data_IF_099079362237
#
_entry.id   IF_099079362237
#
_cell.length_a   1.000
_cell.length_b   1.000
_cell.length_c   1.000
_cell.angle_alpha   90.00
_cell.angle_beta   90.00
_cell.angle_gamma   90.00
#
_symmetry.space_group_name_H-M   'P 1'
#
loop_
_entity.id
_entity.type
_entity.pdbx_description
1 polymer ?
#
# COMPACT_ATOMS: atom_id res chain seq x y z
N UNK A 1 -0.88 20.99 6.08
CA UNK A 1 -1.33 21.71 4.43
C UNK A 1 0.68 22.30 3.55
N UNK A 2 0.84 22.61 4.27
CA UNK A 2 2.63 22.97 3.55
C UNK A 2 3.07 21.87 2.82
N UNK A 3 3.22 20.71 3.85
CA UNK A 3 3.45 19.40 2.43
C UNK A 3 3.41 18.94 1.50
N UNK A 4 2.35 19.43 1.40
CA UNK A 4 1.39 19.17 0.27
C UNK A 4 1.74 20.06 -1.07
N UNK A 5 1.70 21.08 -0.64
CA UNK A 5 2.24 22.31 -1.65
C UNK A 5 3.64 22.31 -1.68
N UNK A 6 4.31 22.00 -0.71
CA UNK A 6 6.12 21.68 -0.90
C UNK A 6 6.24 20.78 -1.70
N UNK A 7 5.69 19.51 -1.98
CA UNK A 7 6.12 18.20 -2.98
C UNK A 7 5.00 18.78 -4.34
N UNK A 8 3.90 19.34 -4.30
CA UNK A 8 3.34 19.35 -5.59
C UNK A 8 4.32 20.02 -6.44
N UNK A 9 5.20 21.49 -5.58
CA UNK A 9 6.06 22.28 -6.74
C UNK A 9 6.93 20.89 -7.64
N UNK A 10 7.58 20.50 -6.31
CA UNK A 10 8.21 20.02 -7.11
C UNK A 10 8.14 18.86 -8.41
N UNK A 11 6.88 17.79 -8.04
CA UNK A 11 5.81 16.88 -8.45
C UNK A 11 5.57 17.91 -9.91
N UNK A 12 4.76 19.40 -10.01
CA UNK A 12 4.35 19.71 -10.71
C UNK A 12 5.65 20.34 -12.08
N UNK A 13 6.80 20.82 -11.04
CA UNK A 13 7.84 21.24 -12.11
C UNK A 13 8.20 19.75 -13.40
N UNK A 14 8.16 18.57 -12.94
CA UNK A 14 8.81 17.34 -13.36
C UNK A 14 7.71 16.72 -14.73
N UNK A 15 6.43 17.29 -13.65
CA UNK A 15 4.94 16.32 -14.65
C UNK A 15 4.06 17.24 -14.32
N UNK A 16 3.72 18.64 -15.05
CA UNK A 16 2.98 19.51 -15.24
C UNK A 16 1.54 18.81 -15.17
N UNK A 17 0.66 19.68 -14.41
CA UNK A 17 -0.62 19.65 -14.73
C UNK A 17 -1.86 20.62 -15.06
N UNK A 18 -2.61 20.26 -15.70
CA UNK A 18 -3.35 21.63 -16.01
C UNK A 18 -4.65 21.71 -15.12
N UNK A 19 -6.30 22.62 -15.51
CA UNK A 19 -7.50 22.46 -15.19
C UNK A 19 -8.07 20.91 -14.96
N UNK A 20 -7.47 20.03 -14.46
CA UNK A 20 -7.78 18.70 -14.59
C UNK A 20 -8.12 18.55 -12.84
N UNK A 21 -9.00 17.28 -12.61
CA UNK A 21 -9.15 16.35 -12.04
C UNK A 21 -8.54 15.13 -11.33
N UNK A 22 -8.16 14.64 -10.16
CA UNK A 22 -7.60 13.41 -9.49
C UNK A 22 -8.88 12.30 -9.30
N UNK A 23 -8.46 11.25 -9.99
CA UNK A 23 -9.41 9.87 -9.63
C UNK A 23 -8.58 9.36 -8.22
N UNK A 24 -9.16 9.72 -6.89
CA UNK A 24 -9.11 9.05 -5.87
C UNK A 24 -9.41 8.62 -5.53
N UNK A 25 -8.82 7.09 -4.96
CA UNK A 25 -9.63 5.65 -4.13
C UNK A 25 -9.72 6.30 -2.40
N UNK A 26 -9.78 7.30 -2.43
CA UNK A 26 -9.57 7.90 -0.68
C UNK A 26 -11.16 7.46 0.49
N UNK A 27 -10.90 7.13 1.40
CA UNK A 27 -11.57 6.66 2.12
C UNK A 27 -11.89 6.94 3.56
N UNK A 28 -12.99 7.98 3.93
CA UNK A 28 -12.97 8.54 5.56
C UNK A 28 -13.61 7.10 6.18
N UNK A 29 -12.99 7.31 7.63
CA UNK A 29 -13.63 6.27 8.41
C UNK A 29 -14.41 7.01 9.49
N UNK A 30 -14.65 6.23 10.28
CA UNK A 30 -15.92 6.29 11.32
C UNK A 30 -15.39 7.65 12.48
N UNK A 31 -16.11 8.26 12.78
CA UNK A 31 -15.52 9.14 14.19
C UNK A 31 -16.03 8.86 15.12
N UNK A 32 -15.52 8.45 16.55
CA UNK A 32 -15.95 7.94 17.65
C UNK A 32 -16.05 9.13 18.52
N UNK A 33 -16.65 9.25 19.75
CA UNK A 33 -16.09 10.48 21.00
C UNK A 33 -15.35 9.43 22.01
N UNK A 34 -14.37 9.64 22.90
CA UNK A 34 -13.68 9.71 23.65
C UNK A 34 -14.81 9.91 24.94
N UNK A 35 -14.94 9.20 26.04
CA UNK A 35 -15.46 9.41 27.38
C UNK A 35 -15.64 11.14 27.50
N UNK A 36 -14.25 11.82 27.51
CA UNK A 36 -14.53 13.29 27.59
C UNK A 36 -14.75 14.01 26.69
N UNK A 37 -15.76 13.07 25.45
CA UNK A 37 -16.17 14.10 24.56
C UNK A 37 -15.17 14.77 22.90
N UNK A 38 -13.82 14.32 22.97
CA UNK A 38 -13.06 14.38 22.18
C UNK A 38 -13.22 13.45 21.27
N UNK A 39 -13.10 14.04 19.88
CA UNK A 39 -13.72 13.46 17.98
C UNK A 39 -12.16 12.04 18.25
N UNK A 40 -12.07 10.81 18.43
CA UNK A 40 -11.64 10.16 17.59
C UNK A 40 -11.23 9.67 15.94
N UNK A 41 -10.72 9.59 15.58
CA UNK A 41 -10.92 8.97 14.26
C UNK A 41 -9.45 9.38 13.16
N UNK A 42 -8.98 8.42 12.25
CA UNK A 42 -7.82 8.33 11.34
C UNK A 42 -7.39 9.79 11.15
N UNK A 43 -6.07 10.35 10.97
CA UNK A 43 -5.36 11.32 10.60
C UNK A 43 -5.91 11.79 9.19
N UNK A 44 -6.15 11.06 8.22
CA UNK A 44 -6.50 11.05 7.22
C UNK A 44 -8.05 11.35 7.14
N UNK A 45 -8.99 10.99 7.33
CA UNK A 45 -10.03 11.73 7.73
C UNK A 45 -10.18 13.38 8.54
N UNK A 46 -9.27 13.50 9.31
CA UNK A 46 -9.93 14.12 9.96
C UNK A 46 -9.56 15.76 8.70
N UNK A 47 -8.06 15.34 8.15
CA UNK A 47 -7.09 15.93 7.10
C UNK A 47 -8.34 16.12 5.68
N UNK A 48 -9.24 14.72 5.25
CA UNK A 48 -10.10 15.04 3.82
C UNK A 48 -11.35 15.76 4.38
N UNK A 49 -12.22 15.86 5.35
CA UNK A 49 -12.94 17.05 6.47
C UNK A 49 -12.67 18.00 6.25
N UNK A 50 -11.19 18.47 6.30
CA UNK A 50 -10.54 19.93 6.84
C UNK A 50 -11.07 20.92 5.21
N UNK A 51 -11.78 22.13 5.92
CA UNK A 51 -12.06 22.96 4.90
C UNK A 51 -10.65 23.67 3.75
N UNK A 52 -9.26 23.23 4.62
CA UNK A 52 -8.27 24.23 4.27
C UNK A 52 -7.24 22.62 3.68
N UNK A 53 -7.80 21.63 3.36
CA UNK A 53 -7.17 20.62 2.61
C UNK A 53 -8.33 20.73 1.58
N UNK A 54 -9.48 20.97 1.30
CA UNK A 54 -10.66 21.37 0.18
C UNK A 54 -9.74 22.48 -0.11
N UNK A 55 -9.36 23.27 -0.02
CA UNK A 55 -9.06 24.55 -0.69
C UNK A 55 -7.60 24.10 -1.23
N UNK A 56 -6.88 23.23 -0.30
CA UNK A 56 -5.03 22.86 -0.74
C UNK A 56 -5.47 22.34 -1.97
N UNK A 57 -6.37 21.14 -2.27
CA UNK A 57 -6.61 20.40 -2.78
C UNK A 57 -6.76 20.81 -4.69
N UNK A 58 -7.57 22.38 -4.63
CA UNK A 58 -8.09 23.23 -5.42
C UNK A 58 -6.75 23.96 -5.91
N UNK A 59 -6.25 24.74 -5.13
CA UNK A 59 -5.08 25.34 -5.23
C UNK A 59 -3.79 24.71 -6.42
N UNK A 60 -3.92 23.32 -5.67
CA UNK A 60 -2.68 22.25 -6.40
C UNK A 60 -3.06 21.43 -7.57
N UNK A 61 -4.29 21.86 -7.72
CA UNK A 61 -5.05 21.36 -8.77
C UNK A 61 -5.61 19.54 -8.90
N UNK A 62 -6.04 19.21 -7.52
CA UNK A 62 -5.97 17.86 -7.32
C UNK A 62 -7.17 17.10 -6.68
N UNK A 63 -8.33 18.17 -7.68
CA UNK A 63 -9.27 18.32 -6.85
C UNK A 63 -10.07 16.61 -7.36
N UNK A 64 -10.71 15.70 -6.35
CA UNK A 64 -11.23 14.63 -6.34
C UNK A 64 -12.17 14.72 -7.35
N UNK A 65 -12.63 13.63 -8.11
CA UNK A 65 -13.48 13.78 -8.96
C UNK A 65 -14.72 12.89 -8.48
N UNK A 66 -14.79 12.41 -7.29
CA UNK A 66 -15.69 11.98 -6.47
C UNK A 66 -16.11 12.67 -5.40
N UNK A 67 -17.68 12.70 -5.51
CA UNK A 67 -18.34 13.70 -4.08
C UNK A 67 -18.17 13.23 -2.41
N UNK A 68 -18.08 13.88 -1.93
CA UNK A 68 -18.29 13.61 -0.32
C UNK A 68 -18.75 12.64 0.32
N UNK A 69 -20.33 12.37 -0.10
CA UNK A 69 -20.81 11.22 0.64
C UNK A 69 -20.03 10.10 -0.05
N UNK A 70 -19.16 10.10 -1.42
CA UNK A 70 -18.84 8.89 -1.19
C UNK A 70 -17.85 8.72 -0.34
N UNK A 71 -16.81 9.77 -0.43
CA UNK A 71 -15.68 9.90 0.31
C UNK A 71 -15.78 8.92 1.99
N UNK A 72 -16.88 9.87 2.02
CA UNK A 72 -17.45 9.32 3.42
C UNK A 72 -18.34 8.27 4.12
N UNK A 73 -18.49 7.51 2.76
CA UNK A 73 -19.79 7.02 2.63
C UNK A 73 -19.16 5.96 3.48
N UNK A 74 -20.29 5.05 4.46
CA UNK A 74 -20.21 3.53 5.54
C UNK A 74 -19.87 2.67 4.99
N UNK A 75 -19.72 2.25 3.60
CA UNK A 75 -19.92 1.07 2.66
C UNK A 75 -18.34 1.44 1.94
N UNK A 76 -17.36 0.93 2.16
CA UNK A 76 -15.96 1.32 1.39
C UNK A 76 -16.31 0.48 0.04
N UNK A 77 -17.15 -1.07 -0.21
CA UNK A 77 -16.98 -1.34 -1.43
C UNK A 77 -18.12 -0.98 -2.45
N UNK A 78 -19.16 -0.20 -1.76
CA UNK A 78 -19.94 0.73 -2.82
C UNK A 78 -19.45 1.92 -2.98
N UNK A 79 -18.30 2.21 -1.64
CA UNK A 79 -17.36 3.89 -2.39
C UNK A 79 -16.95 3.05 -3.50
N UNK A 80 -15.91 2.33 -3.61
CA UNK A 80 -14.86 2.05 -4.73
C UNK A 80 -15.74 2.18 -5.95
N UNK A 81 -16.80 1.43 -5.54
CA UNK A 81 -17.37 1.31 -7.40
C UNK A 81 -17.89 2.75 -7.90
N UNK A 82 -18.51 3.67 -6.54
CA UNK A 82 -18.81 4.78 -7.39
C UNK A 82 -17.68 5.69 -7.42
N UNK A 83 -16.17 5.45 -6.55
CA UNK A 83 -15.32 6.03 -6.89
C UNK A 83 -14.44 6.23 -8.65
N UNK A 84 -14.67 4.65 -9.14
CA UNK A 84 -14.44 4.27 -10.32
C UNK A 84 -14.96 5.14 -11.62
N UNK A 85 -16.68 5.17 -10.92
CA UNK A 85 -17.59 5.27 -12.15
C UNK A 85 -17.38 6.91 -11.78
N UNK A 86 -17.22 7.86 -11.04
CA UNK A 86 -16.74 9.08 -11.04
C UNK A 86 -15.87 9.32 -11.71
N UNK A 87 -14.65 8.84 -11.84
CA UNK A 87 -13.47 7.96 -12.70
C UNK A 87 -13.84 8.44 -14.38
N UNK A 88 -14.64 7.67 -14.87
CA UNK A 88 -14.98 7.18 -16.20
C UNK A 88 -15.82 8.31 -16.64
N UNK A 89 -17.05 8.72 -15.70
CA UNK A 89 -17.21 9.53 -15.95
C UNK A 89 -16.53 11.06 -16.58
N UNK A 90 -15.37 11.17 -15.24
CA UNK A 90 -14.65 12.35 -15.25
C UNK A 90 -13.25 12.15 -16.63
N UNK A 91 -13.35 11.11 -17.21
CA UNK A 91 -12.14 10.51 -18.17
C UNK A 91 -11.54 11.23 -18.61
N UNK A 92 -11.74 12.23 -19.12
CA UNK A 92 -10.98 13.35 -20.04
C UNK A 92 -10.30 14.61 -18.54
N UNK A 93 -10.87 14.47 -18.11
CA UNK A 93 -10.70 15.21 -16.78
C UNK A 93 -9.31 15.02 -15.93
N UNK A 94 -9.37 13.86 -15.68
CA UNK A 94 -8.36 13.07 -14.77
C UNK A 94 -7.20 12.99 -15.56
N UNK A 95 -6.17 13.56 -14.65
CA UNK A 95 -4.63 14.02 -14.59
C UNK A 95 -3.94 13.18 -13.80
N UNK A 96 -4.49 12.87 -12.65
CA UNK A 96 -3.82 11.79 -11.48
C UNK A 96 -5.20 10.76 -11.02
N UNK A 97 -4.11 9.47 -11.05
CA UNK A 97 -4.99 8.50 -10.42
C UNK A 97 -3.90 8.33 -8.71
N UNK A 98 -4.99 8.20 -7.85
CA UNK A 98 -4.16 8.19 -6.21
C UNK A 98 -5.07 7.27 -5.64
N UNK A 99 -4.42 6.65 -4.59
CA UNK A 99 -4.72 6.44 -3.27
C UNK A 99 -4.10 6.98 -1.92
N UNK A 100 -4.29 6.57 -0.73
CA UNK A 100 -3.04 6.50 0.57
C UNK A 100 -1.76 5.43 -0.01
N UNK A 101 -2.34 4.20 -0.39
CA UNK A 101 -1.60 3.35 -0.39
C UNK A 101 -1.29 2.14 -1.22
N UNK A 102 -0.42 2.33 -2.11
CA UNK A 102 -0.04 0.94 -3.57
C UNK A 102 -1.05 -0.41 -3.83
N UNK A 103 -1.77 -0.95 -2.28
CA UNK A 103 -2.34 -1.82 -2.29
C UNK A 103 -3.55 -1.75 -2.72
N UNK A 104 -4.25 -0.22 -2.07
CA UNK A 104 -5.41 0.41 -2.39
C UNK A 104 -5.82 0.47 -3.59
N UNK A 105 -5.25 1.27 -4.55
CA UNK A 105 -4.86 1.05 -6.31
C UNK A 105 -4.68 -0.09 -6.59
N UNK A 106 -4.48 -1.49 -6.14
CA UNK A 106 -3.91 -2.59 -6.84
C UNK A 106 -5.41 -3.19 -6.74
N UNK A 107 -6.22 -3.02 -5.83
CA UNK A 107 -7.38 -3.74 -5.42
C UNK A 107 -8.43 -2.83 -5.91
N UNK A 108 -8.18 -1.23 -6.21
CA UNK A 108 -9.48 -0.66 -7.14
C UNK A 108 -9.72 -1.00 -8.60
N UNK A 109 -8.35 -1.71 -8.91
CA UNK A 109 -8.05 -2.19 -10.53
C UNK A 109 -8.66 -3.32 -10.57
N UNK A 110 -8.27 -4.64 -9.59
CA UNK A 110 -8.58 -5.71 -9.22
C UNK A 110 -10.24 -5.96 -9.71
N UNK A 111 -10.95 -4.95 -8.86
CA UNK A 111 -12.35 -4.84 -8.84
C UNK A 111 -12.76 -4.50 -9.97
N UNK A 112 -12.15 -3.78 -10.30
CA UNK A 112 -12.87 -2.83 -11.82
C UNK A 112 -12.54 -4.00 -12.97
N UNK A 113 -11.33 -4.54 -12.82
CA UNK A 113 -11.42 -5.96 -14.20
C UNK A 113 -12.93 -6.98 -13.70
N UNK A 114 -13.68 -6.95 -12.43
CA UNK A 114 -14.77 -7.46 -12.73
C UNK A 114 -15.54 -6.81 -12.55
N UNK A 115 -16.24 -5.73 -12.54
CA UNK A 115 -17.48 -4.55 -12.67
C UNK A 115 -17.47 -3.73 -13.78
N UNK A 116 -16.21 -3.97 -14.43
CA UNK A 116 -16.53 -2.95 -15.54
C UNK A 116 -17.17 -2.88 -16.66
N UNK A 117 -17.88 -3.60 -16.79
CA UNK A 117 -19.82 -3.87 -17.76
C UNK A 117 -20.47 -3.43 -17.30
N UNK A 118 -20.47 -3.40 -15.69
CA UNK A 118 -21.55 -3.00 -15.13
C UNK A 118 -21.68 -1.55 -15.18
N UNK A 119 -20.46 -1.05 -14.60
CA UNK A 119 -19.84 0.31 -15.23
C UNK A 119 -20.18 0.93 -16.71
N UNK A 120 -20.24 0.05 -17.39
CA UNK A 120 -20.42 0.82 -18.37
C UNK A 120 -22.03 0.82 -18.85
N UNK A 121 -22.95 -0.27 -18.35
CA UNK A 121 -24.19 -0.03 -18.66
C UNK A 121 -24.80 0.78 -17.61
N UNK A 122 -24.63 1.62 -16.32
CA UNK A 122 -24.66 2.55 -15.37
C UNK A 122 -24.09 3.44 -16.27
N UNK A 123 -23.34 4.36 -17.03
CA UNK A 123 -23.14 5.22 -17.65
C UNK A 123 -24.18 5.12 -19.47
N UNK A 124 -24.04 4.42 -19.74
CA UNK A 124 -24.87 3.84 -20.95
C UNK A 124 -26.33 4.50 -20.34
N UNK A 125 -27.00 3.77 -19.41
CA UNK A 125 -28.48 3.87 -18.77
C UNK A 125 -28.42 5.35 -18.27
N UNK A 126 -27.93 6.17 -17.80
CA UNK A 126 -27.61 6.57 -16.57
C UNK A 126 -28.59 6.57 -15.64
N UNK A 127 -28.58 5.23 -14.99
CA UNK A 127 -28.73 4.75 -14.13
C UNK A 127 -27.97 4.18 -13.05
N UNK A 128 -27.40 4.50 -11.68
CA UNK A 128 -26.80 3.64 -10.96
C UNK A 128 -26.65 2.30 -10.44
N UNK A 129 -26.12 0.95 -10.42
CA UNK A 129 -26.67 -0.10 -9.87
C UNK A 129 -26.79 -0.34 -8.51
N UNK A 130 -28.34 -0.88 -8.92
CA UNK A 130 -28.95 -1.37 -7.33
C UNK A 130 -27.55 -2.07 -6.07
N UNK A 131 -26.46 -2.58 -6.90
CA UNK A 131 -25.28 -2.60 -5.72
C UNK A 131 -25.04 -1.32 -4.67
N UNK A 132 -25.13 -0.39 -5.37
CA UNK A 132 -24.90 1.17 -4.56
C UNK A 132 -26.70 1.19 -3.30
N UNK A 133 -26.67 0.58 -2.44
CA UNK A 133 -27.85 0.53 -1.24
C UNK A 133 -27.69 1.95 -0.74
N UNK A 134 -26.95 2.50 -0.09
CA UNK A 134 -26.51 3.80 0.55
C UNK A 134 -27.20 4.83 -0.15
N UNK A 135 -28.17 5.28 0.64
CA UNK A 135 -28.86 6.33 -0.09
C UNK A 135 -28.37 8.05 -0.28
N UNK A 136 -27.18 8.25 0.71
CA UNK A 136 -26.19 9.46 -0.14
C UNK A 136 -25.96 9.85 -0.66
N UNK A 137 -25.02 8.49 -0.80
CA UNK A 137 -23.92 7.83 -2.03
C UNK A 137 -24.86 8.07 -3.55
N UNK A 138 -26.34 7.14 -3.31
CA UNK A 138 -27.29 7.03 -4.98
C UNK A 138 -27.51 8.36 -5.10
N UNK A 139 -28.02 9.52 -4.00
CA UNK A 139 -28.11 10.87 -4.45
C UNK A 139 -27.24 11.36 -4.88
N UNK A 140 -26.16 11.44 -4.46
CA UNK A 140 -24.73 12.12 -4.92
C UNK A 140 -24.52 11.83 -6.24
N UNK A 141 -24.05 10.44 -6.79
CA UNK A 141 -24.09 9.76 -8.09
C UNK A 141 -24.98 9.88 -9.29
N UNK A 142 -26.17 9.51 -8.69
CA UNK A 142 -27.22 9.71 -9.50
C UNK A 142 -27.36 11.33 -10.26
N UNK A 143 -26.69 12.37 -9.41
CA UNK A 143 -26.72 13.55 -10.31
C UNK A 143 -25.69 14.11 -11.05
N UNK A 144 -24.60 12.85 -11.07
CA UNK A 144 -23.56 13.57 -12.13
C UNK A 144 -23.66 12.43 -12.87
N UNK A 145 -24.69 11.40 -13.08
CA UNK A 145 -25.22 10.22 -14.06
C UNK A 145 -25.76 11.03 -15.16
N UNK A 146 -25.86 11.37 -16.07
CA UNK A 146 -27.07 10.74 -17.62
C UNK A 146 -26.48 10.06 -18.64
N UNK A 147 -27.51 9.67 -19.44
CA UNK A 147 -27.42 8.53 -20.65
C UNK A 147 -26.18 8.58 -21.31
N UNK A 148 -25.33 8.33 -21.80
CA UNK A 148 -24.24 8.58 -22.16
C UNK A 148 -23.57 7.53 -22.37
N UNK A 149 -24.45 6.57 -23.86
CA UNK A 149 -24.05 5.61 -24.83
C UNK A 149 -22.62 5.15 -25.47
N UNK A 150 -22.21 6.79 -25.87
CA UNK A 150 -21.23 6.94 -26.54
C UNK A 150 -19.67 6.59 -25.51
N UNK A 151 -20.07 7.08 -24.42
CA UNK A 151 -18.62 6.99 -23.53
C UNK A 151 -18.70 6.09 -23.29
N UNK A 152 -20.28 4.97 -22.65
CA UNK A 152 -20.01 3.69 -22.69
C UNK A 152 -19.87 2.67 -23.70
N UNK A 153 -19.61 3.08 -24.78
CA UNK A 153 -19.59 2.13 -25.93
C UNK A 153 -17.68 2.83 -26.21
N UNK A 154 -17.00 3.74 -25.99
CA UNK A 154 -15.84 3.84 -25.54
C UNK A 154 -15.13 3.17 -24.81
N UNK A 155 -15.61 3.28 -23.48
CA UNK A 155 -15.08 2.78 -22.30
C UNK A 155 -15.11 1.16 -22.89
N UNK A 156 -16.28 0.41 -23.22
CA UNK A 156 -16.11 -0.90 -23.97
C UNK A 156 -15.21 -1.36 -24.96
N UNK A 157 -15.26 -0.35 -25.72
CA UNK A 157 -14.18 -0.71 -26.70
C UNK A 157 -12.73 -0.82 -26.02
N UNK A 158 -12.58 0.32 -25.67
CA UNK A 158 -10.96 0.09 -24.51
C UNK A 158 -10.48 -1.15 -24.16
N UNK A 159 -11.46 -1.30 -22.96
CA UNK A 159 -11.44 -2.74 -22.33
C UNK A 159 -11.17 -3.90 -23.45
N UNK A 160 -12.40 -3.98 -24.11
CA UNK A 160 -12.02 -5.48 -24.66
C UNK A 160 -10.81 -5.32 -25.29
N UNK A 161 -10.02 -4.15 -26.02
CA UNK A 161 -8.83 -4.52 -26.74
C UNK A 161 -7.52 -4.91 -25.87
N UNK A 162 -7.99 -4.43 -24.75
CA UNK A 162 -6.98 -4.80 -23.66
C UNK A 162 -6.56 -6.48 -23.56
N UNK A 163 -5.38 -6.88 -23.29
CA UNK A 163 -4.54 -7.52 -22.92
C UNK A 163 -4.42 -7.83 -21.61
N UNK A 164 -4.93 -8.53 -20.58
CA UNK A 164 -4.37 -8.66 -19.58
C UNK A 164 -4.47 -7.83 -18.57
N UNK A 165 -5.30 -6.36 -18.79
CA UNK A 165 -5.34 -4.81 -18.11
C UNK A 165 -4.44 -4.35 -18.29
N UNK A 166 -3.40 -4.51 -19.00
CA UNK A 166 -2.27 -4.13 -19.04
C UNK A 166 -2.17 -2.76 -19.43
N UNK A 167 -1.59 -1.47 -18.95
CA UNK A 167 -2.20 -0.39 -19.56
C UNK A 167 -3.11 -0.09 -19.40
N UNK A 168 -4.36 -0.35 -18.42
CA UNK A 168 -5.74 -0.12 -18.43
C UNK A 168 -5.94 1.36 -17.81
N UNK A 169 -4.97 1.82 -17.14
CA UNK A 169 -4.57 3.69 -16.54
C UNK A 169 -5.25 4.25 -17.57
N UNK A 170 -3.68 4.07 -18.32
CA UNK A 170 -3.58 4.95 -19.53
C UNK A 170 -4.39 5.06 -20.53
N UNK A 171 -5.33 3.53 -20.99
CA UNK A 171 -6.48 3.74 -22.09
C UNK A 171 -7.63 4.37 -21.59
N UNK A 172 -7.84 4.28 -20.04
CA UNK A 172 -9.33 4.92 -19.87
C UNK A 172 -9.36 6.31 -19.26
N UNK A 173 -7.59 6.90 -18.87
CA UNK A 173 -7.63 8.13 -18.31
C UNK A 173 -6.34 8.96 -19.69
N UNK A 174 -6.48 9.30 -20.69
CA UNK A 174 -5.47 9.48 -21.40
C UNK A 174 -4.95 10.61 -21.06
N UNK A 175 -5.49 11.51 -20.48
CA UNK A 175 -4.99 12.86 -19.85
C UNK A 175 -3.86 12.14 -18.65
N UNK A 176 -3.71 11.16 -18.41
CA UNK A 176 -3.59 10.94 -16.20
C UNK A 176 -1.98 11.33 -17.02
N UNK A 177 -1.17 11.89 -15.57
CA UNK A 177 0.15 12.42 -15.55
C UNK A 177 1.37 11.30 -15.20
N UNK A 178 0.55 10.77 -13.78
CA UNK A 178 1.16 9.94 -12.97
C UNK A 178 0.16 9.20 -11.84
N UNK A 179 0.83 7.81 -11.44
CA UNK A 179 -0.14 7.47 -10.45
C UNK A 179 0.40 8.01 -8.50
N UNK A 180 -0.17 7.81 -8.14
CA UNK A 180 0.33 8.50 -6.82
C UNK A 180 -0.07 7.95 -5.25
N UNK A 181 0.48 7.59 -4.68
CA UNK A 181 0.47 7.14 -3.49
C UNK A 181 1.50 6.94 -2.33
N UNK A 182 1.58 6.10 -1.09
CA UNK A 182 2.51 5.70 -0.08
C UNK A 182 2.84 4.04 -1.59
N UNK A 183 3.90 4.04 -1.56
CA UNK A 183 4.30 2.90 -2.28
C UNK A 183 6.19 1.94 -1.71
N UNK A 184 6.57 2.60 -0.47
CA UNK A 184 7.84 2.32 -0.18
C UNK A 184 7.43 1.09 0.90
N UNK A 185 8.26 0.38 1.36
CA UNK A 185 8.01 -0.58 2.28
C UNK A 185 6.98 -1.47 2.07
N UNK A 186 6.09 -1.44 3.22
CA UNK A 186 5.24 -2.92 2.96
C UNK A 186 4.52 -2.56 2.03
N UNK A 187 4.68 -1.82 0.66
CA UNK A 187 3.93 -1.06 -0.46
C UNK A 187 4.35 -1.58 -1.89
N UNK A 188 5.58 -2.33 -1.53
CA UNK A 188 6.38 -2.06 -3.03
C UNK A 188 6.24 -3.80 -3.36
N UNK A 189 5.65 -4.45 -2.64
CA UNK A 189 5.37 -6.35 -3.03
C UNK A 189 4.14 -5.75 -4.07
N UNK A 190 3.42 -4.40 -3.99
CA UNK A 190 2.35 -4.26 -5.37
C UNK A 190 2.44 -3.20 -6.40
N UNK A 191 3.91 -3.16 -6.57
CA UNK A 191 4.82 -1.90 -7.26
C UNK A 191 4.77 -2.93 -8.55
N UNK A 192 4.72 -4.05 -8.55
CA UNK A 192 4.57 -4.88 -10.32
C UNK A 192 3.62 -4.79 -11.04
N UNK A 193 2.30 -4.99 -10.35
CA UNK A 193 0.96 -4.91 -10.51
C UNK A 193 0.39 -3.37 -10.49
N UNK A 194 0.75 -2.55 -9.86
CA UNK A 194 0.93 -0.97 -10.42
C UNK A 194 1.25 -0.44 -11.62
N UNK A 195 2.57 -1.40 -12.26
CA UNK A 195 3.16 -0.80 -13.17
C UNK A 195 2.42 -1.65 -14.13
N UNK A 196 1.77 -2.35 -14.68
CA UNK A 196 1.35 -3.53 -15.12
C UNK A 196 -0.24 -2.73 -15.53
N UNK A 197 -0.69 -2.32 -14.20
CA UNK A 197 -1.98 -0.89 -14.92
C UNK A 197 -1.49 0.06 -15.46
N UNK A 198 -0.80 0.35 -14.49
CA UNK A 198 -0.11 1.91 -14.95
C UNK A 198 0.86 1.87 -16.49
N UNK A 199 1.06 1.18 -17.09
CA UNK A 199 2.07 0.81 -18.26
C UNK A 199 2.96 1.82 -18.06
N UNK A 200 3.25 2.95 -19.32
CA UNK A 200 4.49 3.93 -18.96
C UNK A 200 4.14 4.48 -18.00
N UNK A 201 3.16 5.40 -17.31
CA UNK A 201 3.25 6.48 -16.42
C UNK A 201 3.53 6.01 -15.15
N UNK A 202 4.48 7.48 -14.85
CA UNK A 202 4.87 7.20 -13.45
C UNK A 202 4.54 6.97 -12.39
N UNK A 203 5.11 5.83 -11.48
CA UNK A 203 4.74 5.67 -10.08
C UNK A 203 5.39 6.37 -9.47
N UNK A 204 4.76 7.47 -8.36
CA UNK A 204 5.39 8.11 -7.19
C UNK A 204 4.55 8.20 -5.92
N UNK A 205 5.78 7.67 -5.20
CA UNK A 205 5.55 8.00 -3.85
C UNK A 205 5.01 9.44 -3.24
N UNK A 206 4.47 9.06 -2.68
CA UNK A 206 3.61 10.18 -1.57
C UNK A 206 4.26 10.36 -0.41
N UNK A 207 4.22 11.84 0.35
CA UNK A 207 5.24 12.11 1.44
C UNK A 207 4.80 11.30 2.46
N UNK A 208 6.51 11.14 3.45
CA UNK A 208 6.29 10.64 4.84
C UNK A 208 5.86 11.17 5.70
N UNK A 209 5.07 10.17 6.73
CA UNK A 209 4.27 11.01 7.66
C UNK A 209 3.54 9.68 8.29
N UNK A 210 3.00 10.02 9.66
CA UNK A 210 2.23 9.11 10.42
C UNK A 210 1.20 9.82 11.02
N UNK A 211 0.28 9.81 11.85
CA UNK A 211 -1.06 9.85 12.74
C UNK A 211 -0.12 10.82 14.03
N UNK A 212 1.39 10.88 14.01
CA UNK A 212 1.76 11.39 15.47
C UNK A 212 2.36 12.52 14.56
N UNK A 213 2.89 12.97 13.20
CA UNK A 213 2.98 13.88 12.08
C UNK A 213 3.66 13.64 11.48
N UNK A 214 3.35 14.91 10.12
CA UNK A 214 4.01 14.75 8.90
C UNK A 214 5.78 14.71 8.93
N UNK A 215 6.70 13.98 8.40
CA UNK A 215 8.18 13.86 8.78
C UNK A 215 8.50 14.82 7.08
N UNK A 216 8.75 14.31 6.02
CA UNK A 216 9.35 14.59 5.18
C UNK A 216 8.84 14.77 3.46
N UNK A 217 8.56 15.72 2.41
CA UNK A 217 8.36 15.58 1.68
C UNK A 217 9.13 14.80 0.27
N UNK A 218 8.40 14.53 -0.37
CA UNK A 218 9.16 13.78 -1.55
C UNK A 218 9.43 14.65 -2.49
N UNK A 219 10.72 15.34 -2.98
CA UNK A 219 11.06 16.05 -3.71
C UNK A 219 12.23 15.70 -4.68
N UNK A 220 12.14 14.63 -5.03
CA UNK A 220 12.48 13.64 -6.05
C UNK A 220 11.90 12.97 -6.86
N UNK A 221 10.87 13.68 -7.53
CA UNK A 221 9.46 13.09 -8.03
C UNK A 221 9.67 12.09 -8.92
N UNK A 222 10.91 11.86 -9.79
CA UNK A 222 11.39 11.07 -10.79
C UNK A 222 12.02 10.01 -10.47
N UNK A 223 12.61 9.96 -9.24
CA UNK A 223 13.09 8.46 -8.67
C UNK A 223 11.89 7.45 -9.11
N UNK A 224 12.48 6.35 -9.14
CA UNK A 224 11.30 5.07 -8.83
C UNK A 224 10.64 4.71 -7.73
N UNK A 225 9.68 4.11 -7.53
CA UNK A 225 9.20 4.06 -5.79
C UNK A 225 10.23 3.55 -4.71
N UNK A 226 11.42 2.56 -5.30
CA UNK A 226 12.08 1.62 -4.37
C UNK A 226 13.23 2.37 -4.19
N UNK A 227 13.24 3.82 -4.76
CA UNK A 227 14.75 4.79 -4.03
C UNK A 227 14.01 6.10 -4.16
N UNK A 228 12.82 6.01 -3.66
CA UNK A 228 11.91 7.32 -3.30
C UNK A 228 12.60 7.61 -2.04
N UNK A 229 13.15 8.90 -1.91
CA UNK A 229 13.75 9.86 -0.58
C UNK A 229 12.80 11.00 0.08
N UNK A 230 12.44 11.13 1.34
CA UNK A 230 12.17 12.46 2.08
C UNK A 230 13.00 13.37 2.42
N UNK A 231 12.81 14.88 1.99
CA UNK A 231 13.63 15.48 2.70
C UNK A 231 12.40 15.86 4.00
N UNK A 232 13.22 15.97 4.55
CA UNK A 232 12.51 16.62 6.24
C UNK A 232 12.51 17.78 6.35
N UNK A 233 11.04 18.08 6.71
CA UNK A 233 10.86 19.51 6.57
C UNK A 233 10.96 20.26 7.82
N UNK A 234 11.70 20.51 8.68
CA UNK A 234 12.49 21.37 9.84
C UNK A 234 11.14 21.78 10.68
N UNK A 235 10.86 22.82 9.45
CA UNK A 235 9.35 23.49 10.52
C UNK A 235 8.22 23.22 10.88
N UNK A 236 8.20 21.81 10.98
CA UNK A 236 6.75 21.49 10.96
C UNK A 236 7.06 20.26 12.00
N UNK A 237 8.18 20.35 12.57
CA UNK A 237 8.50 19.14 14.64
C UNK A 237 9.51 19.30 14.62
N UNK A 238 10.38 18.61 15.46
CA UNK A 238 11.83 18.58 15.69
C UNK A 238 12.05 17.39 15.88
N UNK A 239 13.23 16.51 14.82
CA UNK A 239 13.63 15.53 14.45
C UNK A 239 15.03 15.02 15.27
N UNK A 240 14.44 13.76 15.87
CA UNK A 240 15.84 13.60 16.23
C UNK A 240 16.38 11.88 15.70
N UNK A 241 17.26 11.24 15.71
CA UNK A 241 17.75 10.09 15.37
C UNK A 241 18.76 9.02 16.00
N UNK A 242 18.04 7.79 16.76
CA UNK A 242 19.26 7.09 17.27
C UNK A 242 19.72 5.84 16.27
N UNK A 243 20.79 6.05 16.66
CA UNK A 243 21.62 5.24 15.55
C UNK A 243 21.57 3.92 15.69
N UNK A 244 20.89 2.69 14.60
CA UNK A 244 20.25 1.27 14.83
C UNK A 244 21.75 0.56 15.21
N UNK A 245 23.02 0.97 14.99
CA UNK A 245 23.97 0.05 15.43
C UNK A 245 24.60 0.70 16.81
N UNK A 246 23.78 1.62 17.34
CA UNK A 246 24.20 1.54 19.06
C UNK A 246 22.81 2.44 19.27
N UNK A 247 21.85 1.42 19.90
CA UNK A 247 20.00 1.79 20.06
C UNK A 247 20.50 2.44 21.22
N UNK A 248 21.76 2.58 22.20
CA UNK A 248 21.61 2.72 23.84
C UNK A 248 22.35 4.34 23.61
N UNK A 249 22.89 4.96 22.43
CA UNK A 249 23.38 5.91 22.65
C UNK A 249 22.46 7.25 22.22
N UNK A 250 22.43 8.37 22.41
CA UNK A 250 22.13 9.60 22.78
C UNK A 250 21.34 9.85 21.02
N UNK A 251 19.91 9.89 21.33
CA UNK A 251 19.76 10.62 19.38
C UNK A 251 20.51 11.87 19.12
N UNK A 252 20.70 11.26 17.95
CA UNK A 252 21.48 12.73 17.27
C UNK A 252 20.42 13.48 16.52
N UNK A 253 21.01 14.64 16.68
CA UNK A 253 19.98 16.18 15.51
C UNK A 253 20.36 15.59 14.40
N UNK A 254 18.95 16.43 13.68
CA UNK A 254 18.70 16.25 12.31
C UNK A 254 19.52 16.25 11.10
N UNK A 255 20.64 17.48 11.94
CA UNK A 255 21.89 17.34 10.66
C UNK A 255 23.13 17.04 11.06
N UNK A 256 23.29 15.91 12.16
CA UNK A 256 24.18 15.18 12.28
C UNK A 256 24.09 13.68 11.83
N UNK A 257 23.63 13.30 11.22
CA UNK A 257 22.95 12.29 10.84
C UNK A 257 23.96 11.61 9.24
N UNK A 258 24.68 10.29 9.35
CA UNK A 258 25.39 10.16 8.38
C UNK A 258 24.94 9.47 7.20
N UNK A 259 25.09 9.63 5.79
CA UNK A 259 24.96 9.13 4.65
C UNK A 259 25.15 7.92 5.03
N UNK A 260 24.41 6.73 4.50
CA UNK A 260 24.12 5.51 4.31
C UNK A 260 23.70 4.99 5.49
N UNK A 261 24.13 5.68 6.79
CA UNK A 261 23.69 5.00 8.29
C UNK A 261 22.13 4.89 8.31
N UNK A 262 21.41 3.81 9.30
CA UNK A 262 20.31 4.13 9.27
C UNK A 262 19.72 3.97 10.84
N UNK A 263 18.76 4.67 11.24
CA UNK A 263 18.49 5.13 12.18
C UNK A 263 17.00 5.09 12.45
N UNK A 264 16.15 5.18 13.57
CA UNK A 264 15.23 5.32 14.26
C UNK A 264 14.70 6.77 14.29
N UNK A 265 13.71 7.06 13.90
CA UNK A 265 13.28 8.29 13.80
C UNK A 265 12.48 8.43 15.23
N UNK A 266 12.87 9.89 15.82
CA UNK A 266 12.54 10.27 16.88
C UNK A 266 11.54 12.07 16.99
N UNK A 267 10.84 11.87 17.38
CA UNK A 267 9.88 13.04 16.96
C UNK A 267 9.39 13.95 18.41
N UNK A 268 9.18 15.01 18.07
CA UNK A 268 8.70 16.38 19.03
C UNK A 268 7.59 17.10 18.37
N UNK A 269 6.78 17.50 18.87
CA UNK A 269 5.39 18.21 18.02
C UNK A 269 4.69 19.05 18.62
N UNK A 270 3.88 19.84 18.26
CA UNK A 270 3.39 20.95 18.94
C UNK A 270 2.49 20.22 19.42
N UNK A 271 1.83 19.20 19.61
CA UNK A 271 0.42 18.33 19.93
C UNK A 271 0.80 17.89 21.11
N UNK A 272 2.42 17.81 21.92
CA UNK A 272 2.54 17.44 22.94
C UNK A 272 3.41 15.88 22.95
N UNK A 273 3.82 15.29 22.26
CA UNK A 273 4.68 14.20 21.62
C UNK A 273 5.95 15.29 21.73
N UNK A 274 7.02 14.13 23.33
CA UNK A 274 8.37 14.61 23.58
C UNK A 274 9.28 13.84 23.51
N UNK A 275 10.05 13.87 22.27
CA UNK A 275 11.30 12.76 21.80
C UNK A 275 10.55 10.94 21.88
N UNK A 276 9.39 11.24 20.94
CA UNK A 276 8.44 10.00 20.44
C UNK A 276 9.15 9.43 20.28
N UNK A 277 9.58 8.27 19.96
CA UNK A 277 10.26 7.26 19.00
C UNK A 277 9.50 6.52 18.44
N UNK A 278 9.49 6.79 17.23
CA UNK A 278 8.46 6.43 16.04
C UNK A 278 8.28 4.96 15.68
N UNK A 279 9.53 4.12 15.94
CA UNK A 279 9.40 3.28 15.66
C UNK A 279 9.82 2.46 14.25
N UNK A 280 10.06 3.98 13.54
CA UNK A 280 10.11 3.81 11.82
C UNK A 280 11.61 3.79 11.61
N UNK A 281 12.27 3.14 10.93
CA UNK A 281 13.67 2.68 10.64
C UNK A 281 13.95 3.50 8.91
N UNK A 282 14.85 4.65 9.03
CA UNK A 282 15.03 4.92 7.83
C UNK A 282 16.73 4.72 7.31
N UNK A 283 16.93 4.89 6.19
CA UNK A 283 18.18 5.28 6.04
C UNK A 283 18.30 6.60 5.21
N UNK A 284 19.72 7.46 5.74
CA UNK A 284 20.00 8.91 4.98
C UNK A 284 20.59 8.30 3.75
N UNK A 285 19.84 8.76 2.82
CA UNK A 285 20.14 8.30 1.34
C UNK A 285 21.06 9.88 0.85
N UNK A 286 20.80 10.74 1.31
CA UNK A 286 21.56 12.07 1.04
C UNK A 286 21.32 13.43 2.02
N UNK A 287 21.43 14.78 1.33
CA UNK A 287 21.17 16.08 2.13
C UNK A 287 20.26 16.97 0.61
N UNK A 288 19.26 17.57 1.42
CA UNK A 288 18.99 18.53 0.01
C UNK A 288 19.38 19.52 0.75
N UNK A 289 20.49 20.27 0.07
CA UNK A 289 20.97 21.57 1.47
C UNK A 289 21.31 21.07 2.51
N UNK A 290 21.06 21.38 3.28
CA UNK A 290 21.58 21.08 5.30
C UNK A 290 20.74 19.99 5.36
N UNK A 291 19.61 20.04 5.02
CA UNK A 291 18.10 18.91 5.53
C UNK A 291 18.59 17.20 4.59
N UNK A 292 18.44 16.31 5.93
CA UNK A 292 18.85 15.11 5.39
C UNK A 292 17.48 14.48 4.20
N UNK A 293 17.92 13.79 3.46
CA UNK A 293 16.65 13.25 2.73
C UNK A 293 16.48 11.60 3.13
N UNK A 294 15.68 10.99 3.74
CA UNK A 294 15.56 9.74 4.23
C UNK A 294 15.32 8.86 2.62
N UNK A 295 15.51 7.45 3.43
CA UNK A 295 14.64 6.45 2.77
C UNK A 295 14.13 5.49 3.70
N UNK A 296 12.97 5.54 3.74
CA UNK A 296 12.23 4.56 4.43
C UNK A 296 12.53 3.18 4.05
N UNK A 297 13.17 2.72 5.59
CA UNK A 297 13.33 0.72 5.64
C UNK A 297 12.16 -0.26 6.12
N UNK A 298 12.13 0.03 7.30
CA UNK A 298 10.91 -0.56 7.95
C UNK A 298 10.36 0.15 9.06
N UNK A 299 9.29 -0.58 9.81
CA UNK A 299 9.12 -0.21 11.26
C UNK A 299 9.56 -1.20 11.85
N UNK A 300 10.30 -1.13 13.08
CA UNK A 300 10.90 -1.63 14.40
C UNK A 300 10.02 -2.52 14.55
N UNK A 301 10.51 -4.02 15.08
CA UNK A 301 9.56 -4.75 15.48
C UNK A 301 8.63 -5.82 14.87
N UNK A 302 8.92 -5.29 13.72
CA UNK A 302 8.11 -6.32 12.56
C UNK A 302 9.21 -7.23 11.70
N UNK A 303 9.48 -8.39 12.40
CA UNK A 303 10.74 -9.23 12.49
C UNK A 303 10.52 -10.91 12.35
N UNK A 304 10.46 -11.44 11.51
CA UNK A 304 11.00 -13.11 11.81
C UNK A 304 12.26 -12.96 12.51
N UNK A 305 11.80 -14.05 13.43
CA UNK A 305 12.43 -14.50 14.19
C UNK A 305 12.61 -15.87 14.97
N UNK A 306 13.60 -16.92 15.03
CA UNK A 306 13.75 -18.50 15.56
C UNK A 306 14.48 -18.38 16.89
N UNK A 307 15.33 -17.97 16.41
CA UNK A 307 17.02 -18.02 17.20
C UNK A 307 18.18 -16.90 16.88
N UNK A 308 18.64 -16.71 16.71
CA UNK A 308 19.76 -15.73 16.58
C UNK A 308 19.42 -14.52 15.22
N UNK A 309 18.22 -15.22 14.10
CA UNK A 309 18.08 -14.60 12.86
C UNK A 309 17.22 -13.45 13.35
N UNK A 310 17.28 -12.40 12.22
CA UNK A 310 16.20 -11.06 12.71
C UNK A 310 15.98 -10.74 10.77
N UNK A 311 15.27 -11.68 10.14
CA UNK A 311 14.51 -11.29 9.07
C UNK A 311 13.92 -10.18 9.10
N UNK A 312 13.78 -8.96 8.51
CA UNK A 312 12.66 -8.26 8.12
C UNK A 312 11.50 -8.19 7.11
N UNK A 313 10.78 -7.47 7.24
CA UNK A 313 9.80 -7.87 6.03
C UNK A 313 10.40 -7.29 5.05
N UNK A 314 11.24 -6.43 4.32
CA UNK A 314 12.21 -6.34 3.74
C UNK A 314 12.50 -7.99 2.89
N UNK A 315 13.24 -8.66 3.63
CA UNK A 315 13.91 -9.61 3.52
C UNK A 315 13.22 -10.85 3.39
N UNK A 316 11.87 -10.75 3.90
CA UNK A 316 10.89 -11.59 3.38
C UNK A 316 10.37 -11.55 2.25
N UNK A 317 9.64 -9.85 2.08
CA UNK A 317 9.72 -9.42 0.68
C UNK A 317 10.83 -9.95 -0.42
N UNK A 318 11.88 -9.40 -0.52
CA UNK A 318 13.23 -9.88 -1.28
C UNK A 318 13.28 -11.59 -1.59
N UNK A 319 12.59 -12.29 -0.23
CA UNK A 319 12.92 -13.65 -0.47
C UNK A 319 11.50 -14.20 -1.62
N UNK A 320 10.20 -13.63 -1.23
CA UNK A 320 8.68 -13.98 -1.89
C UNK A 320 9.34 -13.13 -3.72
N UNK A 321 9.86 -12.28 -3.90
CA UNK A 321 10.27 -11.71 -4.81
C UNK A 321 10.83 -12.67 -5.81
N UNK A 322 12.05 -13.09 -4.83
CA UNK A 322 12.99 -14.33 -5.77
C UNK A 322 12.38 -15.60 -6.34
N UNK A 323 11.51 -16.08 -5.44
CA UNK A 323 10.46 -17.22 -5.72
C UNK A 323 9.39 -16.83 -6.68
N UNK A 324 8.40 -15.85 -6.54
CA UNK A 324 7.76 -15.45 -7.69
C UNK A 324 8.44 -15.20 -8.86
N UNK A 325 9.46 -14.78 -8.99
CA UNK A 325 10.08 -15.21 -10.70
C UNK A 325 9.71 -16.65 -11.59
N UNK A 326 9.81 -17.73 -10.65
CA UNK A 326 9.69 -19.13 -11.12
C UNK A 326 8.28 -19.09 -11.63
N UNK A 327 7.25 -18.40 -10.71
CA UNK A 327 5.72 -18.43 -11.25
C UNK A 327 5.20 -17.40 -12.40
N UNK A 328 6.24 -16.81 -12.84
CA UNK A 328 6.24 -15.86 -14.01
C UNK A 328 6.50 -16.39 -15.02
N UNK A 329 7.49 -17.44 -15.21
CA UNK A 329 7.57 -18.01 -16.33
C UNK A 329 6.21 -18.68 -16.28
N UNK A 330 5.24 -19.32 -15.62
CA UNK A 330 3.72 -19.50 -15.86
C UNK A 330 2.42 -18.68 -16.01
N UNK A 331 2.79 -17.64 -16.16
CA UNK A 331 2.10 -16.42 -16.61
C UNK A 331 1.39 -16.59 -14.62
N UNK A 332 1.68 -16.82 -13.78
CA UNK A 332 1.22 -16.92 -12.45
C UNK A 332 1.99 -15.39 -11.55
N UNK A 333 1.19 -15.20 -10.73
CA UNK A 333 1.43 -14.13 -9.67
C UNK A 333 0.97 -14.04 -8.53
N UNK A 334 2.11 -13.73 -7.96
CA UNK A 334 1.20 -14.03 -5.99
C UNK A 334 -0.14 -12.36 -6.22
N UNK A 335 -0.58 -12.85 -5.70
CA UNK A 335 -1.23 -11.60 -5.39
C UNK A 335 -1.51 -11.14 -3.93
N UNK A 336 -0.82 -11.96 -2.80
CA UNK A 336 -0.48 -11.46 -1.63
C UNK A 336 -0.05 -12.32 -1.05
N UNK A 337 0.42 -11.71 0.46
CA UNK A 337 1.66 -12.98 0.86
C UNK A 337 1.60 -12.17 2.56
N UNK A 338 1.87 -13.16 3.62
CA UNK A 338 2.11 -13.16 4.95
C UNK A 338 2.97 -14.62 5.83
N UNK A 339 3.54 -13.89 6.73
CA UNK A 339 4.43 -15.28 7.56
C UNK A 339 4.45 -15.23 8.93
N UNK A 340 4.51 -16.25 9.18
CA UNK A 340 4.51 -16.45 10.92
C UNK A 340 5.51 -17.45 11.43
N UNK A 341 6.13 -17.53 12.61
CA UNK A 341 6.71 -18.29 13.01
C UNK A 341 6.21 -19.55 14.03
N UNK A 342 6.04 -20.66 13.17
CA UNK A 342 5.78 -21.73 13.95
C UNK A 342 6.67 -22.61 14.49
N UNK A 343 6.78 -22.21 15.59
CA UNK A 343 7.40 -23.25 16.84
C UNK A 343 6.57 -24.21 17.49
N UNK A 344 5.06 -24.95 17.19
CA UNK A 344 4.55 -25.50 17.75
C UNK A 344 5.51 -27.12 17.71
N UNK A 345 6.26 -26.83 16.90
CA UNK A 345 7.00 -28.31 16.75
C UNK A 345 8.66 -28.06 17.75
N UNK A 346 9.45 -29.05 17.93
CA UNK A 346 10.63 -28.87 19.01
C UNK A 346 11.65 -27.88 17.87
N UNK A 347 11.79 -28.52 16.88
CA UNK A 347 12.12 -27.38 16.12
C UNK A 347 11.66 -26.48 15.07
N UNK A 348 11.54 -24.87 15.40
CA UNK A 348 10.84 -24.11 15.16
C UNK A 348 11.28 -23.85 13.78
N UNK A 349 10.03 -23.30 12.69
CA UNK A 349 10.47 -23.12 11.45
C UNK A 349 9.48 -21.48 10.48
N UNK A 350 9.84 -21.23 9.48
CA UNK A 350 9.27 -20.20 9.06
C UNK A 350 8.06 -20.44 8.12
N UNK A 351 6.91 -20.00 8.17
CA UNK A 351 5.70 -20.24 7.68
C UNK A 351 5.59 -18.85 6.96
N UNK A 352 5.29 -19.07 5.20
CA UNK A 352 4.86 -18.20 4.30
C UNK A 352 3.77 -18.37 3.75
N UNK A 353 2.40 -17.48 3.71
CA UNK A 353 1.31 -18.02 3.28
C UNK A 353 1.14 -17.35 1.68
N UNK A 354 0.84 -17.28 0.76
CA UNK A 354 0.75 -17.27 -0.53
C UNK A 354 -0.68 -17.27 -1.09
N UNK A 355 -1.76 -16.40 -1.29
CA UNK A 355 -2.36 -16.77 -2.08
C UNK A 355 -2.19 -15.76 -4.28
N UNK A 356 -2.34 -16.77 -5.01
CA UNK A 356 -1.94 -16.86 -6.08
C UNK A 356 -3.53 -16.56 -6.72
N UNK A 357 -3.18 -15.80 -8.04
CA UNK A 357 -4.20 -15.32 -9.04
C UNK A 357 -4.80 -16.67 -9.53
N UNK A 358 -3.81 -17.91 -9.96
CA UNK A 358 -4.35 -19.10 -9.93
C UNK A 358 -3.39 -20.43 -9.54
N UNK A 359 -4.60 -21.64 -9.76
CA UNK A 359 -3.61 -22.79 -9.45
C UNK A 359 -2.60 -22.84 -10.02
N UNK A 360 -0.72 -23.10 -9.08
CA UNK A 360 0.32 -23.68 -10.36
C UNK A 360 0.24 -24.31 -10.20
N UNK A 361 1.47 -25.61 -10.34
CA UNK A 361 1.51 -26.95 -10.94
C UNK A 361 2.55 -27.05 -9.47
N UNK A 362 2.44 -28.10 -8.63
CA UNK A 362 3.02 -29.07 -7.57
C UNK A 362 4.81 -28.45 -7.85
N UNK A 363 5.29 -28.84 -8.98
CA UNK A 363 6.90 -29.14 -9.27
C UNK A 363 7.03 -27.40 -8.58
N UNK A 364 6.54 -26.72 -9.86
CA UNK A 364 6.77 -24.97 -9.49
C UNK A 364 6.71 -24.44 -7.92
N UNK A 365 5.95 -24.94 -7.20
CA UNK A 365 5.61 -24.63 -6.11
C UNK A 365 6.41 -25.12 -4.51
N UNK A 366 6.88 -26.83 -4.97
CA UNK A 366 8.38 -26.89 -4.74
C UNK A 366 9.76 -26.07 -4.93
N UNK A 367 9.30 -25.58 -5.89
CA UNK A 367 10.73 -25.35 -6.47
C UNK A 367 10.53 -23.58 -6.05
N UNK A 368 9.27 -23.07 -5.56
CA UNK A 368 9.61 -21.12 -5.02
C UNK A 368 9.58 -21.31 -3.82
N UNK A 369 9.31 -22.87 -2.65
CA UNK A 369 9.60 -22.96 -1.30
C UNK A 369 10.86 -23.05 -1.27
N UNK A 370 11.64 -23.98 -1.86
CA UNK A 370 13.25 -24.21 -2.20
C UNK A 370 13.68 -22.65 -2.59
N UNK A 371 13.69 -22.14 -3.48
CA UNK A 371 13.89 -21.02 -3.61
C UNK A 371 13.59 -19.86 -2.70
N UNK A 372 12.54 -19.45 -1.96
CA UNK A 372 12.34 -18.56 -1.16
C UNK A 372 13.43 -18.79 0.17
N UNK A 373 13.21 -20.05 0.44
CA UNK A 373 14.65 -20.59 1.91
C UNK A 373 15.74 -19.88 1.45
N UNK A 374 15.98 -20.31 0.33
CA UNK A 374 17.42 -19.65 -0.10
C UNK A 374 17.76 -18.67 -0.26
N UNK A 375 16.90 -17.55 -0.66
CA UNK A 375 16.79 -16.46 -0.58
C UNK A 375 16.93 -15.80 0.61
N UNK A 376 16.81 -16.07 1.77
CA UNK A 376 16.95 -15.33 3.13
C UNK A 376 18.70 -15.37 3.13
N UNK A 377 19.66 -14.29 3.33
CA UNK A 377 20.60 -13.97 3.19
C UNK A 377 21.26 -13.77 4.86
N UNK A 378 20.50 -13.54 5.53
CA UNK A 378 21.02 -13.35 7.11
C UNK A 378 21.78 -14.56 7.47
N UNK A 379 22.98 -13.92 7.81
CA UNK A 379 24.07 -15.39 8.66
C UNK A 379 23.72 -16.18 9.56
N UNK A 380 23.02 -15.39 10.23
CA UNK A 380 22.27 -16.13 11.19
C UNK A 380 21.05 -17.22 10.95
N UNK A 381 19.95 -17.11 9.93
CA UNK A 381 19.24 -17.66 9.13
C UNK A 381 20.03 -18.90 8.30
N UNK A 382 20.78 -18.61 7.75
CA UNK A 382 21.63 -19.45 6.92
C UNK A 382 22.08 -20.47 7.92
N UNK A 383 23.09 -20.13 8.47
CA UNK A 383 23.49 -20.85 9.47
C UNK A 383 22.71 -21.72 10.59
N UNK A 384 21.62 -21.11 10.88
CA UNK A 384 20.85 -22.02 11.54
C UNK A 384 19.96 -22.87 10.94
N UNK A 385 19.79 -22.62 9.44
CA UNK A 385 19.00 -23.76 8.76
C UNK A 385 20.17 -25.18 8.62
N UNK A 386 21.52 -24.89 8.12
CA UNK A 386 22.20 -25.40 7.97
C UNK A 386 22.98 -26.84 8.93
N UNK A 387 22.42 -25.80 10.23
CA UNK A 387 22.73 -26.51 11.89
C UNK A 387 21.79 -27.59 12.30
N UNK A 388 20.56 -27.34 11.18
CA UNK A 388 19.58 -28.01 11.51
C UNK A 388 18.06 -27.44 13.20
N UNK A 389 18.71 -25.90 13.57
CA UNK A 389 18.42 -25.67 14.77
C UNK A 389 17.13 -24.73 13.77
N UNK A 390 17.00 -23.96 12.66
CA UNK A 390 15.41 -23.81 12.08
C UNK A 390 15.37 -24.71 11.11
N UNK A 391 14.07 -25.42 11.28
CA UNK A 391 13.38 -26.51 10.31
C UNK A 391 13.16 -26.01 8.94
N UNK A 392 12.80 -26.48 8.04
CA UNK A 392 12.32 -26.33 6.52
C UNK A 392 11.25 -25.19 6.62
N UNK A 393 11.83 -24.04 5.72
CA UNK A 393 10.73 -23.41 5.08
C UNK A 393 9.34 -23.62 4.77
N UNK A 394 8.34 -23.39 5.37
CA UNK A 394 7.16 -23.94 5.13
C UNK A 394 6.16 -23.01 4.05
N UNK A 395 6.13 -23.21 2.64
CA UNK A 395 5.21 -22.54 1.66
C UNK A 395 3.67 -23.04 2.17
N UNK A 396 2.51 -22.32 2.94
CA UNK A 396 1.37 -22.36 2.54
C UNK A 396 0.39 -21.78 1.52
N UNK A 397 -0.25 -22.73 0.66
CA UNK A 397 -0.88 -21.63 -0.30
C UNK A 397 -2.56 -22.04 -0.17
N UNK A 398 -3.11 -20.64 -0.03
CA UNK A 398 -4.50 -20.38 0.45
C UNK A 398 -5.19 -20.13 -0.67
N UNK A 399 -6.95 -20.60 -0.59
CA UNK A 399 -7.70 -19.88 -1.55
C UNK A 399 -7.43 -18.63 -2.21
N UNK A 400 -7.63 -18.24 -2.85
CA UNK A 400 -8.18 -16.94 -3.54
C UNK A 400 -9.52 -16.04 -3.12
N UNK A 401 -9.33 -14.76 -1.99
CA UNK A 401 -9.77 -14.15 -1.83
C UNK A 401 -9.71 -14.43 0.01
N UNK A 402 -8.74 -14.89 0.19
CA UNK A 402 -8.13 -15.20 1.69
C UNK A 402 -8.15 -13.78 2.51
N UNK A 403 -7.08 -13.21 2.16
CA UNK A 403 -6.53 -11.91 2.22
C UNK A 403 -7.66 -10.76 2.31
N UNK A 404 -8.58 -10.70 1.06
CA UNK A 404 -9.55 -10.29 1.06
C UNK A 404 -10.89 -10.38 2.33
N UNK A 405 -10.64 -11.73 2.87
CA UNK A 405 -11.08 -11.96 3.97
C UNK A 405 -10.17 -11.58 5.28
N UNK A 406 -9.11 -11.24 5.38
CA UNK A 406 -8.47 -10.76 6.59
C UNK A 406 -8.76 -9.36 6.47
N UNK A 407 -8.81 -8.23 5.26
CA UNK A 407 -9.63 -7.18 4.71
C UNK A 407 -10.44 -6.84 5.35
N UNK A 408 -11.58 -7.54 5.35
CA UNK A 408 -12.53 -7.34 5.73
C UNK A 408 -12.89 -7.69 7.21
N UNK A 409 -12.01 -8.58 7.85
CA UNK A 409 -12.06 -9.09 9.85
C UNK A 409 -11.36 -7.33 9.94
N UNK A 410 -10.35 -6.78 9.56
CA UNK A 410 -10.28 -5.35 10.48
C UNK A 410 -10.99 -4.03 9.49
N UNK A 411 -12.17 -4.10 8.86
CA UNK A 411 -12.66 -3.49 8.68
C UNK A 411 -13.55 -3.58 9.99
N UNK A 412 -14.45 -4.56 9.80
CA UNK A 412 -15.47 -5.16 10.85
C UNK A 412 -15.05 -4.67 12.01
N UNK A 413 -13.52 -4.40 12.54
CA UNK A 413 -13.36 -4.11 14.26
C UNK A 413 -13.09 -3.16 14.05
N UNK A 414 -13.40 -1.98 12.99
CA UNK A 414 -13.53 -0.83 12.91
C UNK A 414 -11.92 0.02 12.14
N UNK A 415 -11.45 -0.83 11.86
CA UNK A 415 -10.31 -0.28 11.03
C UNK A 415 -10.80 0.40 9.54
N UNK A 416 -10.34 1.77 9.31
CA UNK A 416 -10.32 2.32 7.97
C UNK A 416 -9.99 1.97 6.70
N UNK A 417 -10.74 1.56 5.81
CA UNK A 417 -9.94 0.87 4.68
C UNK A 417 -8.75 1.63 3.99
N UNK A 418 -8.65 3.01 4.04
CA UNK A 418 -7.79 3.69 3.24
C UNK A 418 -6.43 3.35 4.26
N UNK A 419 -6.54 3.20 5.77
CA UNK A 419 -5.05 2.93 6.42
C UNK A 419 -5.22 1.21 6.66
N UNK A 420 -5.52 0.15 5.99
CA UNK A 420 -5.55 -1.01 5.90
C UNK A 420 -4.18 -1.54 5.17
N UNK A 421 -3.34 -2.34 5.73
CA UNK A 421 -2.28 -2.80 5.37
C UNK A 421 -2.32 -4.34 5.18
N UNK A 422 -1.66 -5.26 4.13
CA UNK A 422 -2.01 -6.55 4.94
C UNK A 422 -0.20 -6.81 5.88
N UNK A 423 -0.23 -7.55 7.25
CA UNK A 423 0.33 -7.72 8.00
C UNK A 423 1.51 -8.39 7.42
N UNK A 424 2.35 -8.62 7.21
CA UNK A 424 3.62 -9.30 6.73
C UNK A 424 3.66 -10.11 7.45
N UNK A 425 3.75 -9.89 8.82
CA UNK A 425 4.23 -10.79 9.90
C UNK A 425 2.67 -11.38 10.75
N UNK A 426 1.84 -12.23 10.48
CA UNK A 426 1.11 -12.60 12.09
C UNK A 426 1.39 -13.34 13.09
N UNK A 427 1.42 -12.87 14.45
CA UNK A 427 1.81 -13.51 15.93
C UNK A 427 0.66 -14.82 15.78
N UNK A 428 1.04 -15.44 16.67
CA UNK A 428 0.02 -16.73 17.21
C UNK A 428 -0.84 -16.16 18.03
N UNK A 429 -0.74 -15.54 18.62
CA UNK A 429 -2.06 -14.43 19.48
C UNK A 429 -3.07 -13.67 18.26
N UNK A 430 -2.37 -13.63 17.29
CA UNK A 430 -4.13 -13.11 16.69
C UNK A 430 -4.05 -14.27 16.04
N UNK A 431 -5.71 -15.05 17.07
CA UNK A 431 -6.38 -16.42 16.83
C UNK A 431 -7.45 -15.97 15.51
N UNK A 432 -7.60 -14.75 15.01
CA UNK A 432 -9.09 -14.57 14.06
C UNK A 432 -7.99 -14.72 12.46
N UNK A 433 -7.05 -13.74 12.66
CA UNK A 433 -6.51 -13.64 11.06
C UNK A 433 -5.71 -15.03 10.73
N UNK A 434 -4.85 -16.36 12.24
CA UNK A 434 -4.69 -17.49 11.85
C UNK A 434 -6.20 -18.20 11.36
N UNK A 435 -6.61 -18.13 12.21
CA UNK A 435 -8.30 -18.98 11.77
C UNK A 435 -8.05 -18.59 10.42
N UNK A 436 -8.46 -18.12 9.58
CA UNK A 436 -8.87 -17.47 8.43
C UNK A 436 -7.54 -18.10 7.94
N UNK A 437 -6.53 -17.44 7.76
CA UNK A 437 -5.26 -18.36 7.17
C UNK A 437 -5.31 -19.37 7.08
N UNK A 438 -5.41 -20.54 8.37
CA UNK A 438 -5.62 -21.77 8.16
C UNK A 438 -6.63 -22.68 7.81
N UNK A 439 -8.22 -21.86 8.09
CA UNK A 439 -8.80 -22.53 7.12
C UNK A 439 -9.02 -22.77 5.71
N UNK A 440 -8.01 -21.62 5.41
CA UNK A 440 -8.29 -21.55 3.55
C UNK A 440 -6.99 -21.93 3.20
N UNK A 441 -6.05 -22.88 3.83
CA UNK A 441 -5.10 -23.60 3.07
C UNK A 441 -5.55 -24.74 2.42
N UNK A 442 -5.12 -24.52 1.27
CA UNK A 442 -5.11 -25.45 0.12
C UNK A 442 -4.10 -26.92 -0.26
N UNK A 443 -2.59 -26.17 -0.04
CA UNK A 443 -1.68 -26.93 0.10
C UNK A 443 -0.16 -26.67 0.71
N UNK A 444 0.33 -27.19 1.58
CA UNK A 444 1.82 -27.01 2.04
C UNK A 444 3.34 -28.00 1.33
N UNK A 445 3.64 -26.80 1.45
CA UNK A 445 5.48 -27.33 0.68
C UNK A 445 6.25 -27.19 1.72
N UNK A 446 7.12 -27.97 1.96
CA UNK A 446 8.41 -27.44 3.14
C UNK A 446 9.39 -27.53 1.91
N UNK A 447 10.30 -26.86 1.86
CA UNK A 447 12.06 -26.72 1.95
C UNK A 447 12.69 -28.09 1.84
N UNK A 448 13.40 -28.09 0.49
CA UNK A 448 14.21 -29.62 0.46
C UNK A 448 15.85 -28.38 0.06
N UNK A 449 15.98 -27.45 0.33
CA UNK A 449 16.98 -26.80 -0.27
C UNK A 449 18.27 -26.73 0.75
N UNK A 450 18.05 -27.41 1.72
CA UNK A 450 19.60 -27.16 3.06
C UNK A 450 19.62 -28.77 3.52
N UNK A 451 18.64 -29.92 3.10
CA UNK A 451 18.19 -31.72 2.93
C UNK A 451 19.71 -32.05 2.09
N UNK A 452 21.06 -32.06 2.41
CA UNK A 452 22.02 -32.99 1.70
C UNK A 452 22.65 -34.09 2.83
#
# INVERSE_FOLDING_TARGET
MQIYRTSFAFRNREYPIGSGKALQFIYGSKQAKTKGGLTATTATTNVYRSEQFKHTMEDIRSQCCSPDEVIFGPDCRQSLYCHLLCGLICSDEVQIVSSTFAHSLVHAFRTFEQVWEELCRDIREGVLSSRVTVPAMRAAVSKLLSPNPGLADSIHSKCSRLSDWCGVIPELWPNAKYVYGIMTGSMEPYLNKLRHYAGGLPLMSADYGSSEGWIGANVNPSLPPEQATFAVLPNIGYYEFIPLERPEARPVGLTQVEVGKQYEVVVTNFSGLYRYRLGDIVRIAGFRNSTPELQFVCRSGLTLSINIDKNTEKDLQLAVEAAGRLLAEERLEVVDFTSHVDASTEIGHYVVFWELCSEAAEGVLRGCCNRMDLSFVDAGYVGSRKAGAIGALELRVVRRGTFQQISDHYIRLGGAMSQFKTPRYVAASNAEVWQILCGNVTACYFSTAYSL
#
